data_IF_376267958149
#
_entry.id   IF_376267958149
#
_cell.length_a   1.000
_cell.length_b   1.000
_cell.length_c   1.000
_cell.angle_alpha   90.00
_cell.angle_beta   90.00
_cell.angle_gamma   90.00
#
_symmetry.space_group_name_H-M   'P 1'
#
loop_
_entity.id
_entity.type
_entity.pdbx_description
1 polymer ?
#
# COMPACT_ATOMS: atom_id res chain seq x y z
N UNK A 1 -8.31 24.57 -20.03
CA UNK A 1 -8.50 25.63 -19.66
C UNK A 1 -9.07 26.00 -18.54
N UNK A 2 -8.49 27.15 -17.83
CA UNK A 2 -9.19 26.77 -15.60
C UNK A 2 -10.56 27.90 -15.93
N UNK A 3 -11.40 26.73 -15.90
CA UNK A 3 -12.85 27.10 -15.54
C UNK A 3 -13.02 27.76 -14.99
N UNK A 4 -13.64 29.29 -14.84
CA UNK A 4 -14.26 29.97 -13.78
C UNK A 4 -15.12 29.61 -13.13
N UNK A 5 -14.18 29.58 -11.70
CA UNK A 5 -15.48 29.13 -10.62
C UNK A 5 -16.72 30.29 -10.67
N UNK A 6 -18.09 29.57 -10.20
CA UNK A 6 -19.11 29.98 -9.84
C UNK A 6 -19.64 29.69 -8.87
N UNK A 7 -20.42 30.41 -8.24
CA UNK A 7 -21.48 30.05 -6.80
C UNK A 7 -22.39 29.44 -7.20
N UNK A 8 -23.19 28.86 -6.72
CA UNK A 8 -24.65 27.87 -7.26
C UNK A 8 -24.57 26.85 -7.69
N UNK A 9 -26.12 26.07 -7.64
CA UNK A 9 -26.66 24.78 -8.19
C UNK A 9 -26.20 24.70 -9.75
N UNK A 10 -26.44 25.62 -10.68
CA UNK A 10 -26.58 25.66 -11.99
C UNK A 10 -25.09 24.92 -12.78
N UNK A 11 -24.22 25.70 -11.40
CA UNK A 11 -22.58 25.68 -11.99
C UNK A 11 -22.05 24.04 -11.64
N UNK A 12 -22.75 23.61 -10.84
CA UNK A 12 -22.49 22.00 -9.97
C UNK A 12 -22.89 21.48 -10.98
N UNK A 13 -24.68 21.65 -11.56
CA UNK A 13 -24.59 20.99 -12.66
C UNK A 13 -23.86 21.21 -14.10
N UNK A 14 -23.41 22.14 -14.53
CA UNK A 14 -22.88 22.22 -15.44
C UNK A 14 -21.09 21.59 -15.55
N UNK A 15 -20.80 21.27 -14.15
CA UNK A 15 -19.63 20.51 -14.44
C UNK A 15 -19.94 19.12 -14.17
N UNK A 16 -20.96 18.57 -13.32
CA UNK A 16 -21.81 17.09 -13.64
C UNK A 16 -21.84 16.97 -15.06
N UNK A 17 -22.38 17.78 -15.88
CA UNK A 17 -22.53 17.56 -17.65
C UNK A 17 -21.31 17.37 -18.51
N UNK A 18 -20.18 17.77 -17.75
CA UNK A 18 -18.91 17.98 -18.58
C UNK A 18 -17.96 16.90 -17.84
N UNK A 19 -18.49 16.37 -16.55
CA UNK A 19 -17.64 15.07 -16.18
C UNK A 19 -17.38 13.65 -17.28
N UNK A 20 -16.14 13.35 -17.61
CA UNK A 20 -16.27 12.68 -18.36
C UNK A 20 -16.42 10.98 -17.26
N UNK A 21 -16.02 10.97 -15.96
CA UNK A 21 -15.94 10.14 -15.00
C UNK A 21 -17.63 9.91 -14.66
N UNK A 22 -18.35 10.32 -14.83
CA UNK A 22 -19.61 10.61 -14.09
C UNK A 22 -20.50 9.12 -14.28
N UNK A 23 -20.11 8.67 -15.31
CA UNK A 23 -20.74 7.26 -15.85
C UNK A 23 -20.10 6.19 -14.57
N UNK A 24 -19.25 6.20 -13.84
CA UNK A 24 -18.10 5.62 -13.26
C UNK A 24 -19.09 5.55 -11.98
N UNK A 25 -20.62 6.12 -11.24
CA UNK A 25 -20.67 6.42 -9.67
C UNK A 25 -22.07 5.30 -10.04
N UNK A 26 -22.67 4.89 -11.37
CA UNK A 26 -23.46 4.13 -11.09
C UNK A 26 -22.72 2.62 -10.98
N UNK A 27 -21.51 3.01 -11.52
CA UNK A 27 -20.76 1.26 -10.56
C UNK A 27 -20.74 1.06 -9.12
N UNK A 28 -21.22 2.34 -8.20
CA UNK A 28 -20.97 1.85 -6.82
C UNK A 28 -22.68 2.09 -6.08
N UNK A 29 -22.81 1.37 -5.17
CA UNK A 29 -23.88 1.45 -4.31
C UNK A 29 -24.16 2.53 -3.13
N UNK A 30 -24.79 3.70 -3.86
CA UNK A 30 -25.01 4.76 -3.14
C UNK A 30 -26.53 4.90 -2.83
N UNK A 31 -26.69 5.41 -1.97
CA UNK A 31 -28.77 5.74 -1.94
C UNK A 31 -28.84 6.87 -2.25
N UNK A 32 -30.18 6.80 -2.96
CA UNK A 32 -30.60 8.13 -3.34
C UNK A 32 -30.45 9.65 -2.83
N UNK A 33 -29.91 10.50 -2.73
CA UNK A 33 -29.53 11.86 -3.08
C UNK A 33 -28.09 11.58 -1.67
N UNK A 34 -27.83 10.02 -1.66
CA UNK A 34 -26.99 10.35 -0.17
C UNK A 34 -25.64 11.05 -0.67
N UNK A 35 -25.18 12.02 0.05
CA UNK A 35 -23.83 12.90 0.47
C UNK A 35 -22.66 11.58 0.88
N UNK A 36 -21.99 10.57 0.06
CA UNK A 36 -20.92 10.12 0.83
C UNK A 36 -19.31 10.49 0.23
N UNK A 37 -19.51 11.30 1.98
CA UNK A 37 -17.83 11.89 1.75
C UNK A 37 -16.85 11.49 3.02
N UNK A 38 -17.29 10.09 3.11
CA UNK A 38 -16.20 9.65 3.72
C UNK A 38 -15.48 8.30 3.30
N UNK A 39 -15.09 8.17 2.37
CA UNK A 39 -14.32 7.30 0.66
C UNK A 39 -12.84 7.11 1.14
N UNK A 40 -12.67 8.19 1.92
CA UNK A 40 -11.10 8.20 2.32
C UNK A 40 -10.67 7.19 3.35
N UNK A 41 -11.72 6.36 4.37
CA UNK A 41 -11.75 5.99 5.42
C UNK A 41 -12.57 4.36 5.25
N UNK A 42 -13.44 4.66 4.32
CA UNK A 42 -14.29 3.14 3.34
C UNK A 42 -14.98 3.34 2.75
N UNK A 43 -14.60 3.11 1.46
CA UNK A 43 -14.72 3.01 0.03
C UNK A 43 -15.87 2.85 -0.24
N UNK A 44 -16.79 2.78 -0.52
CA UNK A 44 -18.22 2.57 -1.24
C UNK A 44 -18.03 1.24 -1.64
N UNK A 45 -19.13 0.62 -1.05
CA UNK A 45 -18.97 -1.17 -1.80
C UNK A 45 -19.33 -0.95 -3.64
N UNK A 46 -18.79 -1.26 -4.18
CA UNK A 46 -18.99 -1.65 -6.06
C UNK A 46 -19.70 -2.75 -6.49
N UNK A 47 -20.64 -2.77 -7.24
CA UNK A 47 -20.84 -3.82 -8.42
C UNK A 47 -19.57 -4.90 -8.93
N UNK A 48 -18.23 -4.23 -9.61
CA UNK A 48 -17.58 -4.77 -9.14
C UNK A 48 -16.80 -5.59 -8.22
N UNK A 49 -16.67 -4.99 -7.03
CA UNK A 49 -16.09 -6.08 -5.85
C UNK A 49 -17.01 -6.85 -5.58
N UNK A 50 -18.36 -6.57 -5.52
CA UNK A 50 -19.20 -7.64 -5.00
C UNK A 50 -19.47 -8.83 -6.42
N UNK A 51 -19.47 -8.64 -7.16
CA UNK A 51 -19.11 -9.52 -8.44
C UNK A 51 -18.20 -10.44 -8.22
N UNK A 52 -16.91 -9.80 -8.29
CA UNK A 52 -15.34 -10.22 -7.91
C UNK A 52 -15.62 -11.50 -6.48
N UNK A 53 -16.26 -10.86 -5.67
CA UNK A 53 -16.47 -11.77 -3.94
C UNK A 53 -17.14 -12.97 -4.71
N UNK A 54 -18.24 -12.91 -5.38
CA UNK A 54 -19.28 -13.81 -5.60
C UNK A 54 -18.96 -14.99 -6.44
N UNK A 55 -17.94 -14.83 -6.90
CA UNK A 55 -17.30 -15.22 -7.80
C UNK A 55 -15.76 -16.01 -7.96
N UNK A 56 -15.68 -15.81 -6.74
CA UNK A 56 -14.31 -16.42 -5.82
C UNK A 56 -15.25 -17.51 -5.12
N UNK A 57 -16.16 -17.67 -4.00
CA UNK A 57 -17.33 -18.18 -3.36
C UNK A 57 -17.92 -19.03 -4.49
N UNK A 58 -17.95 -19.00 -5.86
CA UNK A 58 -18.85 -20.21 -6.62
C UNK A 58 -17.38 -20.87 -7.32
N UNK A 59 -16.42 -20.01 -7.30
CA UNK A 59 -15.21 -21.02 -7.48
C UNK A 59 -14.42 -22.14 -6.68
N UNK A 60 -15.18 -21.50 -5.37
CA UNK A 60 -14.27 -22.59 -4.18
C UNK A 60 -15.31 -23.13 -4.03
N UNK A 61 -17.01 -23.28 -4.13
CA UNK A 61 -18.23 -24.16 -3.69
C UNK A 61 -18.10 -25.65 -4.80
N UNK A 62 -17.56 -24.89 -6.31
CA UNK A 62 -17.30 -25.97 -6.90
C UNK A 62 -16.04 -26.93 -7.03
N UNK A 63 -15.23 -26.25 -6.80
CA UNK A 63 -13.64 -27.28 -6.74
C UNK A 63 -12.90 -27.56 -5.41
N UNK A 64 -13.28 -26.91 -4.49
CA UNK A 64 -13.36 -27.35 -2.75
C UNK A 64 -11.41 -26.96 -3.56
N UNK A 65 -11.02 -27.98 -2.74
CA UNK A 65 -9.44 -28.14 -2.54
C UNK A 65 -8.70 -27.96 -3.87
N UNK A 66 -9.20 -28.58 -5.24
CA UNK A 66 -8.65 -28.23 -6.05
C UNK A 66 -8.79 -27.18 -6.92
N UNK A 67 -9.47 -25.82 -6.23
CA UNK A 67 -9.26 -24.44 -6.43
C UNK A 67 -7.75 -24.21 -7.01
N UNK A 68 -6.79 -24.64 -6.34
CA UNK A 68 -6.15 -23.97 -5.95
C UNK A 68 -5.01 -24.60 -7.29
N UNK A 69 -5.02 -25.10 -8.15
CA UNK A 69 -4.42 -25.84 -9.36
C UNK A 69 -5.46 -25.16 -10.46
N UNK A 70 -6.52 -24.79 -10.89
CA UNK A 70 -7.66 -24.49 -11.38
C UNK A 70 -7.20 -22.89 -12.25
N UNK A 71 -6.97 -22.76 -13.56
CA UNK A 71 -6.15 -21.70 -14.46
C UNK A 71 -4.51 -21.38 -14.25
N UNK A 72 -4.08 -22.29 -14.27
CA UNK A 72 -2.59 -22.66 -14.22
C UNK A 72 -2.30 -21.97 -13.04
N UNK A 73 -2.72 -22.50 -11.65
CA UNK A 73 -2.50 -22.00 -10.53
C UNK A 73 -2.99 -20.40 -9.96
N UNK A 74 -3.77 -19.78 -10.38
CA UNK A 74 -4.09 -18.78 -10.51
C UNK A 74 -4.53 -17.77 -9.06
N UNK A 75 -4.96 -19.51 -8.34
CA UNK A 75 -5.70 -19.12 -6.85
C UNK A 75 -4.32 -19.14 -5.99
N UNK A 76 -4.14 -20.49 -6.05
CA UNK A 76 -2.47 -20.33 -5.35
C UNK A 76 -1.68 -19.13 -5.77
N UNK A 77 -1.31 -18.39 -6.83
CA UNK A 77 -0.91 -17.02 -7.37
C UNK A 77 -1.76 -16.08 -6.94
N UNK A 78 -2.73 -16.09 -6.37
CA UNK A 78 -3.49 -14.88 -6.41
C UNK A 78 -3.11 -13.71 -5.59
N UNK A 79 -2.00 -13.80 -4.58
CA UNK A 79 -1.76 -12.35 -4.36
C UNK A 79 -0.78 -11.34 -5.10
N UNK A 80 0.31 -12.06 -5.93
CA UNK A 80 0.49 -11.66 -6.88
C UNK A 80 0.35 -11.42 -8.21
N UNK A 81 -1.06 -12.12 -8.10
CA UNK A 81 -1.95 -11.32 -9.60
C UNK A 81 -2.49 -10.24 -9.03
N UNK A 82 -3.41 -10.32 -7.74
CA UNK A 82 -3.49 -8.88 -7.26
C UNK A 82 -2.72 -7.73 -7.18
N UNK A 83 -1.44 -8.28 -6.43
CA UNK A 83 -0.49 -7.15 -6.64
C UNK A 83 -0.21 -6.47 -7.93
N UNK A 84 -0.18 -7.15 -8.70
CA UNK A 84 0.27 -6.82 -10.34
C UNK A 84 -0.76 -5.59 -10.61
N UNK A 85 -2.25 -6.46 -10.52
CA UNK A 85 -3.46 -5.11 -10.90
C UNK A 85 -2.92 -3.50 -10.39
N UNK A 86 -2.16 -3.35 -9.41
CA UNK A 86 -1.86 -2.10 -9.05
C UNK A 86 -0.74 -1.49 -9.81
N UNK A 87 0.15 -2.37 -10.61
CA UNK A 87 1.44 -1.99 -10.92
C UNK A 87 1.45 -0.41 -12.02
N UNK A 88 0.32 -0.14 -12.63
CA UNK A 88 -0.02 0.85 -13.68
C UNK A 88 -0.09 2.37 -12.94
N UNK A 89 -1.43 2.19 -11.64
CA UNK A 89 -1.72 3.07 -11.16
C UNK A 89 0.25 4.16 -9.96
N UNK A 90 0.84 3.07 -10.21
CA UNK A 90 2.43 3.06 -9.49
C UNK A 90 3.15 3.72 -10.26
N UNK A 91 3.11 3.35 -11.93
CA UNK A 91 4.17 3.38 -12.43
C UNK A 91 5.70 1.97 -12.22
N UNK A 92 5.03 0.81 -11.69
CA UNK A 92 6.14 -0.31 -11.01
C UNK A 92 5.73 -1.11 -11.37
N UNK A 93 6.99 -2.47 -11.65
CA UNK A 93 7.00 -3.45 -11.99
C UNK A 93 6.02 -5.03 -11.14
N UNK A 94 5.67 -5.35 -12.05
CA UNK A 94 4.28 -6.40 -11.82
C UNK A 94 4.67 -7.63 -10.49
N UNK A 95 5.99 -7.77 -10.52
CA UNK A 95 6.92 -8.58 -9.60
C UNK A 95 7.40 -7.50 -8.07
N UNK A 96 7.21 -6.63 -8.13
CA UNK A 96 7.47 -5.93 -7.25
C UNK A 96 6.25 -5.49 -6.03
N UNK A 97 5.01 -6.09 -6.40
CA UNK A 97 3.48 -5.39 -5.89
C UNK A 97 2.83 -7.37 -5.39
N UNK A 98 2.65 -7.65 -3.98
CA UNK A 98 1.96 -8.83 -3.47
C UNK A 98 0.61 -8.18 -2.68
N UNK A 99 -0.17 -8.67 -2.99
CA UNK A 99 -1.29 -8.78 -1.60
C UNK A 99 -1.38 -9.61 -0.63
N UNK A 100 -1.37 -8.80 0.52
CA UNK A 100 -0.86 -9.86 1.62
C UNK A 100 -1.24 -8.70 3.11
N UNK A 101 -1.64 -9.35 4.38
CA UNK A 101 -2.18 -9.15 5.15
C UNK A 101 -2.90 -7.52 5.55
N UNK A 102 -2.56 -7.28 6.12
CA UNK A 102 -3.16 -5.80 6.62
C UNK A 102 -1.54 -4.85 6.74
N UNK A 103 -2.31 -3.47 6.22
CA UNK A 103 -1.06 -2.60 6.73
C UNK A 103 0.37 -2.44 7.36
N UNK A 104 -0.67 -2.58 8.63
CA UNK A 104 0.51 -2.79 10.03
C UNK A 104 1.50 -3.88 10.04
N UNK A 105 0.67 -5.10 9.54
CA UNK A 105 1.54 -6.41 9.19
C UNK A 105 2.56 -6.01 8.22
N UNK A 106 2.22 -5.77 7.39
CA UNK A 106 3.15 -5.30 5.84
C UNK A 106 4.10 -4.30 6.69
N UNK A 107 3.85 -3.09 7.31
CA UNK A 107 4.99 -2.33 7.67
C UNK A 107 5.69 -3.41 9.08
N UNK A 108 5.48 -4.13 9.92
CA UNK A 108 6.19 -5.24 10.49
C UNK A 108 7.04 -6.17 10.08
N UNK A 109 7.00 -6.32 8.69
CA UNK A 109 6.97 -7.68 7.80
C UNK A 109 8.77 -6.95 7.04
N UNK A 110 8.06 -5.16 6.59
CA UNK A 110 9.00 -4.39 5.93
C UNK A 110 10.06 -4.08 6.82
N UNK A 111 9.90 -3.50 8.19
CA UNK A 111 10.93 -3.32 9.36
C UNK A 111 11.90 -4.20 9.84
N UNK A 112 11.39 -5.77 9.78
CA UNK A 112 11.66 -7.10 10.13
C UNK A 112 12.60 -7.25 9.29
N UNK A 113 12.10 -6.71 7.83
CA UNK A 113 13.60 -7.44 6.80
C UNK A 113 14.86 -6.03 7.08
N UNK A 114 14.33 -5.07 7.02
CA UNK A 114 15.22 -4.05 6.24
C UNK A 114 15.48 -3.59 7.56
N UNK A 115 14.93 -3.40 8.98
CA UNK A 115 15.30 -3.07 9.97
C UNK A 115 16.71 -3.73 10.66
N UNK A 116 17.83 -3.17 10.55
CA UNK A 116 19.14 -3.89 10.68
C UNK A 116 19.84 -2.87 11.96
N UNK A 117 19.60 -2.68 12.53
CA UNK A 117 20.52 -1.71 13.73
C UNK A 117 21.53 -2.18 13.82
N UNK A 118 22.38 -0.83 14.07
CA UNK A 118 23.64 -1.34 14.41
C UNK A 118 24.35 0.19 15.39
N UNK A 119 25.52 -0.14 16.04
CA UNK A 119 26.23 0.71 17.09
C UNK A 119 26.19 2.03 16.84
N UNK A 120 25.67 2.60 15.15
CA UNK A 120 26.46 4.22 15.05
C UNK A 120 24.95 4.53 13.85
N UNK A 121 24.31 3.34 13.32
CA UNK A 121 23.09 3.23 12.33
C UNK A 121 21.64 2.54 12.87
N UNK A 122 20.91 3.23 13.62
CA UNK A 122 19.72 2.56 14.21
C UNK A 122 18.68 2.83 14.51
N UNK A 123 18.07 4.15 14.32
CA UNK A 123 17.31 5.20 14.42
C UNK A 123 16.26 4.98 13.28
N UNK A 124 15.13 5.11 13.83
CA UNK A 124 13.86 4.56 12.72
C UNK A 124 13.14 6.40 12.62
N UNK A 125 13.40 7.00 11.31
CA UNK A 125 12.21 8.20 11.48
C UNK A 125 11.24 8.10 10.81
N UNK A 126 10.22 9.09 11.73
CA UNK A 126 9.14 9.13 11.39
C UNK A 126 8.69 10.33 11.70
N UNK A 127 7.26 11.25 11.16
CA UNK A 127 6.78 12.45 11.87
C UNK A 127 5.91 12.52 12.66
N UNK A 128 5.49 13.49 13.36
CA UNK A 128 4.49 13.14 14.78
C UNK A 128 3.67 13.52 14.70
N UNK A 129 2.90 13.33 12.99
CA UNK A 129 1.38 13.84 12.54
C UNK A 129 1.15 12.31 11.56
N UNK A 130 1.92 11.57 11.87
CA UNK A 130 1.46 10.15 10.98
C UNK A 130 0.35 9.23 11.83
N UNK A 131 0.08 8.29 10.96
CA UNK A 131 -1.27 7.57 11.61
C UNK A 131 -0.37 6.73 12.93
N UNK A 132 -0.83 6.95 13.54
CA UNK A 132 -0.93 5.68 15.12
C UNK A 132 -0.11 4.49 14.73
N UNK A 133 -0.61 3.72 13.44
CA UNK A 133 0.18 2.25 13.34
C UNK A 133 1.31 2.74 13.18
N UNK A 134 1.67 3.43 12.38
CA UNK A 134 3.07 3.57 11.98
C UNK A 134 4.02 3.60 13.15
N UNK A 135 3.67 4.21 13.78
CA UNK A 135 5.02 4.81 14.96
C UNK A 135 5.19 3.14 16.03
N UNK A 136 3.25 2.93 16.43
CA UNK A 136 3.54 1.42 17.17
C UNK A 136 3.97 0.19 16.39
N UNK A 137 3.86 0.27 15.42
CA UNK A 137 5.11 -0.88 14.67
C UNK A 137 6.28 -0.68 14.42
N UNK A 138 6.44 0.75 14.59
CA UNK A 138 8.46 1.16 14.39
C UNK A 138 8.75 0.91 15.96
N UNK A 139 8.07 1.61 16.87
CA UNK A 139 8.35 1.74 18.20
C UNK A 139 8.31 -0.36 18.73
N UNK A 140 7.35 -1.12 18.47
CA UNK A 140 7.58 -2.49 18.51
C UNK A 140 8.94 -3.15 18.11
N UNK A 141 9.27 -2.95 17.28
CA UNK A 141 10.13 -3.16 16.03
C UNK A 141 11.32 -3.02 16.81
N UNK A 142 11.96 -1.79 17.33
CA UNK A 142 12.97 -1.31 17.94
C UNK A 142 12.77 -2.12 19.38
N UNK A 143 11.66 -2.60 20.11
CA UNK A 143 11.68 -2.95 21.15
C UNK A 143 12.12 -4.66 21.22
N UNK A 144 11.89 -5.01 19.83
CA UNK A 144 12.25 -6.50 19.86
C UNK A 144 13.89 -6.58 19.37
N UNK A 145 14.38 -5.62 18.74
CA UNK A 145 16.04 -5.37 18.38
C UNK A 145 16.38 -5.16 19.99
N UNK A 146 16.10 -5.03 21.57
CA UNK A 146 16.32 -4.46 22.43
C UNK A 146 16.92 -3.16 22.43
N UNK A 147 16.58 -2.40 22.17
CA UNK A 147 17.03 -0.66 21.74
C UNK A 147 15.44 0.07 22.53
N UNK A 148 15.89 1.14 23.53
CA UNK A 148 15.04 2.02 23.74
C UNK A 148 14.53 2.94 22.48
N UNK A 149 13.27 2.67 22.68
CA UNK A 149 12.33 3.80 21.70
C UNK A 149 12.67 4.68 22.05
N UNK A 150 12.94 5.88 22.99
CA UNK A 150 12.70 6.80 23.17
C UNK A 150 13.79 7.25 22.36
N UNK A 151 15.30 6.81 22.46
CA UNK A 151 16.58 7.21 21.80
C UNK A 151 16.71 7.18 20.23
N UNK A 152 15.79 5.50 19.97
CA UNK A 152 15.76 5.15 18.93
C UNK A 152 14.50 4.85 17.52
N UNK A 153 13.66 6.03 18.23
CA UNK A 153 12.53 6.75 17.45
C UNK A 153 12.87 8.23 16.96
N UNK A 154 13.23 8.52 16.26
CA UNK A 154 13.27 9.84 15.46
C UNK A 154 12.48 10.59 15.30
N UNK A 155 11.77 11.48 15.71
CA UNK A 155 10.13 12.23 15.65
C UNK A 155 10.79 13.23 15.61
N UNK A 156 10.51 13.86 13.74
CA UNK A 156 10.33 15.34 13.04
C UNK A 156 8.49 15.65 13.68
N UNK A 157 8.79 16.76 14.01
CA UNK A 157 7.68 17.60 14.73
C UNK A 157 7.34 18.38 13.62
N UNK A 158 6.06 19.03 13.45
CA UNK A 158 5.36 19.57 13.36
C UNK A 158 5.35 20.90 13.78
N UNK A 159 5.77 21.89 12.97
CA UNK A 159 5.70 23.46 13.26
C UNK A 159 4.41 23.78 14.05
N UNK A 160 3.41 23.56 13.35
CA UNK A 160 1.94 23.82 13.81
C UNK A 160 1.47 23.25 13.83
N UNK A 161 1.19 21.59 13.99
CA UNK A 161 0.25 20.38 14.71
C UNK A 161 -0.78 20.50 13.56
N UNK A 162 -0.32 20.49 11.99
CA UNK A 162 -0.97 20.51 10.87
C UNK A 162 -0.31 20.04 9.88
N UNK A 163 0.92 20.23 9.65
CA UNK A 163 1.73 20.46 8.10
C UNK A 163 3.16 19.55 8.18
N UNK A 164 3.73 18.87 7.88
CA UNK A 164 5.18 19.13 7.84
C UNK A 164 5.92 19.36 6.91
N UNK A 165 6.92 20.31 7.58
CA UNK A 165 8.31 21.06 6.68
C UNK A 165 9.19 20.11 5.96
N UNK A 166 9.08 19.31 4.40
CA UNK A 166 10.30 18.47 4.55
C UNK A 166 11.10 18.37 3.89
N UNK A 167 11.90 19.91 4.57
CA UNK A 167 13.50 20.45 4.94
C UNK A 167 13.36 19.90 6.35
N UNK A 168 11.99 19.75 7.23
CA UNK A 168 12.89 19.50 8.86
C UNK A 168 12.94 17.89 8.51
N UNK A 169 12.02 16.76 7.88
CA UNK A 169 12.38 15.62 7.78
C UNK A 169 13.62 15.62 6.76
N UNK A 170 14.32 16.34 5.96
CA UNK A 170 15.60 16.38 5.28
C UNK A 170 16.56 16.54 6.34
N UNK A 171 16.38 17.44 6.79
CA UNK A 171 17.30 17.98 7.81
C UNK A 171 17.14 15.99 9.51
N UNK A 172 16.15 15.74 9.51
CA UNK A 172 16.27 14.56 9.72
C UNK A 172 16.88 13.50 9.26
N UNK A 173 16.87 13.56 8.26
CA UNK A 173 17.75 12.04 8.02
C UNK A 173 19.67 12.58 8.08
N UNK A 174 19.64 12.20 9.35
CA UNK A 174 21.04 12.44 9.59
C UNK A 174 21.72 10.86 9.65
N UNK A 175 22.90 10.41 9.73
CA UNK A 175 23.77 9.43 9.78
C UNK A 175 23.35 8.04 10.76
N UNK A 176 22.46 8.34 11.49
CA UNK A 176 22.14 7.68 12.82
C UNK A 176 20.94 6.71 12.21
N UNK A 177 20.23 7.41 11.41
CA UNK A 177 18.87 6.80 10.36
C UNK A 177 19.22 5.61 10.23
N UNK A 178 18.72 4.81 10.28
CA UNK A 178 18.59 3.05 9.42
C UNK A 178 17.43 3.31 8.64
N UNK A 179 16.43 3.55 9.13
CA UNK A 179 14.93 3.77 7.89
C UNK A 179 14.08 5.01 8.48
N UNK A 180 13.69 5.39 7.42
CA UNK A 180 12.54 6.74 7.29
C UNK A 180 11.21 5.78 6.83
N UNK A 181 10.63 6.16 7.70
CA UNK A 181 8.80 5.46 7.07
C UNK A 181 7.84 6.64 7.55
N UNK A 182 7.30 7.16 6.63
CA UNK A 182 6.22 8.31 6.13
C UNK A 182 5.36 7.94 5.56
N UNK A 183 4.31 8.66 5.67
CA UNK A 183 3.53 8.79 4.81
C UNK A 183 3.42 9.77 3.40
N UNK A 184 2.45 9.40 2.06
CA UNK A 184 2.70 9.89 1.32
C UNK A 184 1.60 10.94 1.43
N UNK A 185 0.94 11.09 2.37
CA UNK A 185 -0.26 11.78 2.52
C UNK A 185 -0.45 11.78 3.97
N UNK A 186 -0.42 13.18 4.77
CA UNK A 186 -1.18 13.21 6.11
C UNK A 186 -2.48 12.95 6.29
N UNK A 187 -3.14 12.24 6.85
CA UNK A 187 -4.53 11.91 6.76
C UNK A 187 -5.06 12.87 7.53
N UNK A 188 -5.30 13.72 8.27
CA UNK A 188 -6.07 15.01 8.97
C UNK A 188 -5.84 16.02 8.48
N UNK A 189 -4.56 16.48 7.44
CA UNK A 189 -4.74 17.60 7.04
C UNK A 189 -4.41 17.81 5.19
N UNK A 190 -4.63 16.40 4.38
CA UNK A 190 -4.16 15.92 3.26
C UNK A 190 -2.84 16.58 2.47
N UNK A 191 -2.12 17.31 3.50
CA UNK A 191 -0.61 17.20 2.62
C UNK A 191 -0.21 16.28 1.98
N UNK A 192 -0.01 16.60 0.67
CA UNK A 192 1.01 15.77 0.07
C UNK A 192 2.50 15.98 -0.14
N UNK A 193 3.15 15.22 0.90
CA UNK A 193 4.79 14.75 0.65
C UNK A 193 5.72 14.71 -0.69
N UNK A 194 6.56 15.56 -0.89
CA UNK A 194 7.08 14.99 -2.45
C UNK A 194 7.99 13.65 -1.94
N UNK A 195 7.23 13.16 -2.29
CA UNK A 195 7.98 11.86 -2.24
C UNK A 195 9.62 11.82 -2.85
N UNK A 196 9.88 12.05 -3.86
CA UNK A 196 10.95 12.32 -4.76
C UNK A 196 12.40 13.06 -4.18
N UNK A 197 11.93 13.82 -4.11
CA UNK A 197 12.57 15.11 -3.33
C UNK A 197 12.92 13.79 -1.51
N UNK A 198 12.25 13.74 -1.18
CA UNK A 198 12.53 12.85 0.21
C UNK A 198 13.05 11.51 -0.12
N UNK A 199 12.85 10.98 -0.78
CA UNK A 199 13.26 9.62 -1.12
C UNK A 199 14.83 9.93 -1.53
N UNK A 200 14.97 10.54 -2.60
CA UNK A 200 16.30 11.57 -3.36
C UNK A 200 17.53 11.56 -1.85
N UNK A 201 17.20 12.11 -0.70
CA UNK A 201 17.84 12.79 0.30
C UNK A 201 18.35 11.43 1.01
N UNK A 202 17.50 10.79 1.40
CA UNK A 202 17.49 9.44 2.25
C UNK A 202 18.68 8.82 1.35
N UNK A 203 18.61 8.52 0.00
CA UNK A 203 19.48 7.69 -0.94
C UNK A 203 20.99 8.48 -0.64
N UNK A 204 21.10 9.33 -1.12
CA UNK A 204 21.88 10.06 -0.72
C UNK A 204 22.95 9.69 0.71
N UNK A 205 21.93 9.47 1.80
CA UNK A 205 22.90 9.22 2.77
C UNK A 205 22.68 7.74 3.25
N UNK A 206 22.37 6.70 2.21
CA UNK A 206 22.46 5.26 2.56
C UNK A 206 21.17 4.77 3.18
N UNK A 207 20.24 5.60 3.48
CA UNK A 207 19.01 5.56 4.50
C UNK A 207 17.79 4.66 3.43
N UNK A 208 17.17 3.55 4.34
CA UNK A 208 16.44 2.79 3.52
C UNK A 208 15.13 3.57 3.67
N UNK A 209 14.30 4.04 2.80
CA UNK A 209 12.88 4.65 2.85
C UNK A 209 11.94 4.00 2.29
N UNK A 210 10.64 3.69 3.42
CA UNK A 210 9.21 3.57 3.52
C UNK A 210 8.20 4.08 3.19
N UNK A 211 7.32 4.20 2.25
CA UNK A 211 6.49 5.12 2.43
C UNK A 211 4.71 4.37 2.52
N UNK A 212 3.72 4.94 3.51
CA UNK A 212 2.76 4.26 3.87
C UNK A 212 1.73 5.08 2.41
N UNK A 213 0.72 4.35 1.55
CA UNK A 213 0.30 5.61 0.31
C UNK A 213 -1.33 4.83 0.96
N UNK A 214 -1.50 4.58 2.02
CA UNK A 214 -3.20 4.39 2.30
C UNK A 214 -4.00 5.61 2.35
N UNK A 215 -3.95 6.92 1.98
CA UNK A 215 -4.01 7.82 1.79
C UNK A 215 -4.42 8.75 0.63
N UNK A 216 -3.32 7.87 -0.52
CA UNK A 216 -2.67 8.60 -1.51
C UNK A 216 -3.13 7.45 -2.50
N UNK A 217 -3.08 6.15 -2.58
CA UNK A 217 -3.56 5.50 -3.41
C UNK A 217 -4.67 5.67 -4.05
N UNK A 218 -5.04 5.08 -5.31
CA UNK A 218 -6.73 5.32 -6.19
C UNK A 218 -6.99 7.02 -6.09
N UNK A 219 -6.15 7.60 -5.59
CA UNK A 219 -6.75 9.05 -5.43
C UNK A 219 -5.21 10.14 -6.08
N UNK A 220 -3.76 9.75 -5.58
CA UNK A 220 -2.86 10.48 -6.19
C UNK A 220 -2.07 9.75 -7.50
N UNK A 221 -1.67 10.45 -7.95
CA UNK A 221 -0.92 9.66 -9.76
C UNK A 221 0.51 9.38 -8.38
N UNK A 222 0.88 7.96 -8.66
CA UNK A 222 2.35 7.72 -7.89
C UNK A 222 3.59 7.64 -9.31
N UNK A 223 4.46 7.61 -9.43
CA UNK A 223 5.60 7.38 -10.29
C UNK A 223 6.90 6.72 -9.44
N UNK A 224 6.87 5.10 -9.34
CA UNK A 224 7.79 4.74 -8.81
C UNK A 224 8.96 4.15 -9.08
N UNK A 225 9.18 4.21 -10.56
CA UNK A 225 10.07 4.60 -11.40
C UNK A 225 11.23 5.54 -10.84
N UNK A 226 10.46 7.09 -11.07
CA UNK A 226 11.23 8.27 -10.75
C UNK A 226 11.24 8.13 -9.01
N UNK A 227 10.40 7.90 -8.08
CA UNK A 227 10.39 7.86 -6.78
C UNK A 227 11.63 7.04 -6.01
N UNK A 228 11.49 5.74 -6.88
CA UNK A 228 12.11 4.77 -6.25
C UNK A 228 12.34 4.32 -4.94
N UNK A 229 11.05 4.39 -4.06
CA UNK A 229 10.80 3.95 -2.94
C UNK A 229 11.81 2.59 -2.14
N UNK A 230 12.13 2.26 -0.73
CA UNK A 230 12.53 1.10 -1.07
C UNK A 230 11.68 -0.11 -0.90
N UNK A 231 10.45 0.34 -0.18
CA UNK A 231 9.45 -0.15 0.12
C UNK A 231 8.31 0.30 0.31
N UNK A 232 6.90 0.21 0.09
CA UNK A 232 5.74 0.76 0.28
C UNK A 232 4.30 -0.15 0.53
N UNK A 233 3.60 0.36 1.27
CA UNK A 233 2.21 -0.35 1.85
C UNK A 233 1.36 0.31 1.66
N UNK A 234 0.03 -0.15 1.25
CA UNK A 234 -1.22 0.46 1.57
C UNK A 234 -2.20 0.07 1.76
N UNK A 235 -3.47 0.03 2.08
CA UNK A 235 -4.68 -0.31 2.34
C UNK A 235 -5.65 -0.23 0.69
N UNK A 236 -6.24 -1.23 0.70
CA UNK A 236 -7.48 -1.37 -0.36
C UNK A 236 -8.71 -0.89 -0.03
N UNK A 237 -9.15 -1.53 0.87
CA UNK A 237 -10.26 -0.44 1.74
C UNK A 237 -10.80 1.17 2.22
N UNK A 238 -10.17 1.58 1.75
CA UNK A 238 -10.36 3.30 1.22
C UNK A 238 -10.66 3.79 0.20
N UNK A 239 -10.25 4.57 -0.43
CA UNK A 239 -10.15 5.14 -1.86
C UNK A 239 -10.44 3.77 -2.41
N UNK A 240 -9.70 2.50 -2.74
CA UNK A 240 -9.73 1.69 -3.66
C UNK A 240 -11.42 1.12 -3.33
N UNK A 241 -11.81 1.09 -2.40
CA UNK A 241 -12.98 0.35 -2.16
C UNK A 241 -12.93 -1.09 -2.48
N UNK A 242 -12.04 -2.00 -1.91
CA UNK A 242 -11.95 -3.54 -1.71
C UNK A 242 -12.67 -3.83 -0.99
N UNK A 243 -13.44 -2.95 0.43
CA UNK A 243 -14.20 -3.76 1.09
C UNK A 243 -13.82 -3.86 2.59
N UNK A 244 -14.32 -3.97 3.46
CA UNK A 244 -13.78 -3.08 4.68
C UNK A 244 -12.83 -4.35 5.46
N UNK A 245 -11.97 -3.90 5.54
CA UNK A 245 -10.39 -4.31 6.31
C UNK A 245 -10.05 -5.31 5.34
N UNK A 246 -9.99 -5.04 4.21
CA UNK A 246 -9.52 -5.91 2.99
C UNK A 246 -7.65 -5.72 3.06
N UNK A 247 -7.27 -7.33 2.21
CA UNK A 247 -6.06 -7.10 2.75
C UNK A 247 -5.11 -5.84 2.03
N UNK A 248 -4.06 -5.32 2.57
CA UNK A 248 -3.34 -4.47 1.52
C UNK A 248 -2.00 -5.14 0.95
N UNK A 249 -1.82 -3.78 0.02
CA UNK A 249 -0.71 -4.37 -0.98
C UNK A 249 0.85 -4.43 -0.54
N UNK A 250 1.61 -5.01 -0.51
CA UNK A 250 2.83 -4.66 0.20
C UNK A 250 4.05 -4.61 -1.61
N UNK A 251 4.51 -3.50 -1.26
CA UNK A 251 5.86 -3.05 -2.28
C UNK A 251 6.90 -3.45 -1.74
N UNK A 252 8.50 -4.12 -2.89
CA UNK A 252 9.25 -4.50 -2.72
C UNK A 252 9.96 -3.74 -3.84
N UNK A 253 11.06 -2.74 -3.84
CA UNK A 253 12.02 -2.41 -4.90
C UNK A 253 12.45 -3.54 -5.67
N UNK A 254 12.38 -4.13 -7.07
CA UNK A 254 13.18 -5.09 -7.06
C UNK A 254 14.86 -5.22 -6.70
N UNK A 255 15.27 -3.83 -6.91
CA UNK A 255 16.70 -4.01 -5.90
C UNK A 255 17.15 -4.70 -4.87
N UNK A 256 15.92 -5.02 -4.38
CA UNK A 256 15.88 -5.67 -2.53
C UNK A 256 15.42 -7.23 -3.05
N UNK A 257 15.63 -8.09 -4.42
CA UNK A 257 15.12 -9.07 -4.22
C UNK A 257 15.99 -9.67 -4.40
N UNK A 258 15.67 -11.08 -3.40
CA UNK A 258 17.33 -12.17 -2.73
C UNK A 258 17.28 -11.47 -1.83
N UNK A 259 16.62 -10.21 -1.01
CA UNK A 259 16.70 -10.33 0.44
C UNK A 259 16.07 -11.34 1.65
N UNK A 260 16.77 -11.90 2.38
CA UNK A 260 15.81 -12.49 3.05
C UNK A 260 14.84 -11.95 4.06
N UNK A 261 13.31 -12.05 4.02
CA UNK A 261 12.38 -11.88 4.46
C UNK A 261 12.68 -11.80 6.24
N UNK A 262 11.88 -10.70 6.65
CA UNK A 262 12.36 -10.30 8.19
C UNK A 262 11.03 -11.25 9.04
N UNK A 263 9.90 -11.83 8.20
CA UNK A 263 8.76 -12.80 8.71
C UNK A 263 8.75 -14.00 7.90
N UNK A 264 9.56 -14.84 7.79
CA UNK A 264 9.42 -16.49 6.68
C UNK A 264 7.93 -16.91 7.18
N UNK A 265 7.37 -17.08 5.69
CA UNK A 265 6.22 -18.54 5.82
C UNK A 265 5.95 -19.33 5.05
N UNK A 266 5.47 -20.18 5.00
CA UNK A 266 5.77 -21.30 3.62
C UNK A 266 4.98 -20.59 2.32
N UNK A 267 4.39 -19.58 2.49
CA UNK A 267 4.07 -19.23 0.93
C UNK A 267 4.63 -18.29 0.54
N UNK A 268 6.09 -17.92 1.33
CA UNK A 268 7.19 -16.97 0.58
C UNK A 268 8.23 -17.68 -0.07
N UNK A 269 7.96 -19.21 0.06
CA UNK A 269 8.70 -20.54 -0.52
C UNK A 269 8.70 -20.36 -2.08
N UNK A 270 10.02 -20.39 -3.09
CA UNK A 270 9.84 -20.88 -4.31
C UNK A 270 8.49 -21.69 -4.91
N UNK A 271 7.57 -21.09 -5.97
CA UNK A 271 6.52 -22.36 -6.13
C UNK A 271 6.49 -23.10 -6.47
N UNK A 272 8.08 -23.73 -6.80
CA UNK A 272 8.31 -25.26 -8.13
C UNK A 272 8.32 -26.28 -7.28
N UNK A 273 9.09 -25.61 -5.63
CA UNK A 273 9.39 -26.48 -4.24
C UNK A 273 8.44 -26.49 -3.85
N UNK A 274 7.78 -25.77 -3.16
CA UNK A 274 6.66 -25.46 -2.08
C UNK A 274 6.03 -26.56 -1.53
N UNK A 275 5.66 -27.38 -2.47
CA UNK A 275 4.62 -28.19 -2.40
C UNK A 275 5.78 -30.02 -1.60
N UNK A 276 6.92 -29.59 -2.15
CA UNK A 276 7.84 -30.40 -1.41
C UNK A 276 7.75 -29.91 0.32
N UNK A 277 7.01 -29.45 0.61
CA UNK A 277 7.07 -28.97 2.32
C UNK A 277 8.54 -29.77 2.70
N UNK A 278 9.54 -29.30 2.50
CA UNK A 278 11.05 -28.88 3.18
C UNK A 278 10.68 -28.22 4.44
N UNK A 279 11.60 -28.11 5.43
CA UNK A 279 11.71 -27.62 6.44
C UNK A 279 13.15 -26.70 6.18
N UNK A 280 13.74 -26.57 5.22
CA UNK A 280 14.46 -25.40 4.94
C UNK A 280 13.32 -24.53 4.13
N UNK A 281 13.88 -23.35 4.68
CA UNK A 281 13.28 -22.31 3.87
C UNK A 281 14.08 -22.14 2.51
N UNK A 282 13.83 -21.38 1.27
CA UNK A 282 14.07 -21.46 0.09
C UNK A 282 12.69 -19.95 -0.67
N UNK A 283 13.28 -19.41 -0.21
CA UNK A 283 12.59 -17.75 -0.55
C UNK A 283 12.54 -17.68 -2.16
N UNK A 284 11.19 -17.36 -2.67
CA UNK A 284 10.95 -16.73 -3.71
C UNK A 284 11.95 -15.74 -3.79
N UNK A 285 12.20 -15.58 -5.51
CA UNK A 285 13.29 -14.52 -5.85
C UNK A 285 12.82 -13.28 -5.84
N UNK A 286 11.46 -13.22 -6.09
CA UNK A 286 10.73 -11.36 -6.01
C UNK A 286 9.77 -11.16 -4.36
N UNK A 287 8.90 -10.17 -4.65
CA UNK A 287 8.13 -9.63 -3.68
C UNK A 287 7.74 -10.79 -2.99
N UNK A 288 7.32 -12.07 -4.04
CA UNK A 288 6.44 -13.37 -3.15
C UNK A 288 6.99 -13.95 -2.03
N UNK A 289 8.67 -13.69 -1.91
CA UNK A 289 9.81 -13.64 -0.64
C UNK A 289 8.47 -13.69 0.67
N UNK A 290 8.13 -12.49 0.58
CA UNK A 290 7.47 -11.96 1.62
C UNK A 290 5.97 -12.25 2.05
N UNK A 291 5.42 -13.45 1.49
CA UNK A 291 4.69 -13.99 1.75
C UNK A 291 4.40 -15.12 2.82
N UNK A 292 3.66 -14.58 3.91
CA UNK A 292 3.68 -15.58 4.94
C UNK A 292 2.84 -16.43 5.08
N UNK A 293 1.73 -16.89 5.04
CA UNK A 293 0.85 -17.86 5.71
C UNK A 293 0.06 -17.98 3.65
N UNK A 294 -1.11 -18.89 4.19
CA UNK A 294 -2.01 -19.18 2.72
C UNK A 294 -3.14 -17.84 3.15
N UNK A 295 -2.95 -17.21 1.63
CA UNK A 295 -3.79 -16.33 1.36
C UNK A 295 -5.04 -16.50 1.82
N UNK A 296 -6.24 -14.53 2.17
CA UNK A 296 -7.27 -14.60 2.71
C UNK A 296 -8.11 -14.61 1.41
N UNK A 297 -8.23 -15.57 0.38
CA UNK A 297 -8.90 -15.22 -0.49
C UNK A 297 -10.48 -14.64 -0.38
N UNK A 298 -11.11 -14.50 0.14
CA UNK A 298 -12.09 -13.68 0.20
C UNK A 298 -12.09 -12.28 0.19
N UNK A 299 -11.04 -12.15 0.87
CA UNK A 299 -10.74 -10.32 1.31
C UNK A 299 -9.96 -10.20 0.41
N UNK A 300 -9.12 -10.88 -0.75
CA UNK A 300 -8.37 -10.34 -1.56
C UNK A 300 -9.52 -9.98 -3.10
N UNK A 301 -10.35 -11.06 -3.28
CA UNK A 301 -11.36 -11.47 -3.87
C UNK A 301 -11.85 -9.94 -4.69
N UNK A 302 -12.78 -9.00 -4.19
CA UNK A 302 -12.93 -7.64 -4.61
C UNK A 302 -12.33 -7.20 -5.48
N UNK A 303 -10.74 -6.76 -4.64
CA UNK A 303 -9.95 -5.99 -5.41
C UNK A 303 -9.65 -6.10 -7.41
N UNK A 304 -10.23 -7.96 -7.44
CA UNK A 304 -9.77 -8.33 -8.41
C UNK A 304 -11.02 -7.36 -9.66
N UNK A 305 -12.39 -6.86 -9.01
CA UNK A 305 -13.29 -6.31 -9.56
C UNK A 305 -12.73 -4.86 -9.48
N UNK A 306 -12.93 -4.31 -8.46
CA UNK A 306 -12.45 -2.61 -8.54
C UNK A 306 -11.57 -2.48 -9.02
N UNK A 307 -10.16 -2.86 -8.70
CA UNK A 307 -8.90 -2.59 -9.32
C UNK A 307 -9.25 -1.86 -10.90
N UNK A 308 -10.00 -3.11 -11.42
CA UNK A 308 -9.56 -2.64 -12.82
C UNK A 308 -10.57 -1.79 -13.22
N UNK A 309 -12.20 -0.86 -12.52
CA UNK A 309 -12.42 0.15 -12.44
C UNK A 309 -11.86 1.18 -12.84
N UNK A 310 -10.89 1.43 -11.67
CA UNK A 310 -9.75 2.64 -10.98
C UNK A 310 -8.84 2.69 -12.38
N UNK A 311 -8.29 1.34 -12.81
CA UNK A 311 -7.14 1.70 -14.20
C UNK A 311 -7.92 1.83 -15.52
N UNK A 312 -9.21 1.55 -15.79
CA UNK A 312 -10.27 2.06 -16.82
C UNK A 312 -10.48 3.28 -16.79
N UNK A 313 -10.56 4.21 -15.46
CA UNK A 313 -11.15 5.36 -15.08
C UNK A 313 -9.43 6.15 -15.75
N UNK A 314 -8.69 5.32 -15.20
CA UNK A 314 -7.12 6.63 -14.91
C UNK A 314 -6.68 7.06 -13.81
N UNK A 315 -5.44 7.07 -13.22
CA UNK A 315 -5.46 7.48 -12.26
C UNK A 315 -5.27 9.46 -12.52
N UNK A 316 -4.99 9.53 -13.57
CA UNK A 316 -4.24 11.49 -13.53
C UNK A 316 -5.93 11.95 -14.27
N UNK A 317 -7.13 10.99 -14.70
CA UNK A 317 -8.54 11.28 -15.18
C UNK A 317 -9.09 11.64 -13.64
N UNK A 318 -9.18 10.65 -12.54
CA UNK A 318 -9.21 11.00 -11.24
C UNK A 318 -9.12 11.74 -10.60
N UNK A 319 -7.51 12.19 -10.58
CA UNK A 319 -6.81 13.68 -10.26
C UNK A 319 -7.28 15.11 -10.17
#
# INVERSE_FOLDING_TARGET
MQEKFKLGIDFAREMDAKDELKKYKERFYLGEGELYMDGNSLGACSKDAEEALFNMLEVWKKNKILMWNIEDGKYFKYPKFIGGLFAEMLNADKNELTCTNSVTINIHQALATFYKPTKKRYKILIDDLNFPTDIHAAISQVKLKGLDPDDAIKVVKSRDGRIIEEDDIIEGLTDDVAIALLPSLLYRSAQLIDMEKVTKAAHEKGIIIGWDLSHSIGSVPHDFKKIDPDFAVFCTYKHISAGPGSNAILYINKKHFGTEPGLTGWHGNKKEIQFQLLHKHDPEIDVDAWLTGTPNMLSMAPMEGIVKVFNDAGIENIR
#
